data_IF_901371693981
#
_entry.id   IF_901371693981
#
_cell.length_a   1.000
_cell.length_b   1.000
_cell.length_c   1.000
_cell.angle_alpha   90.00
_cell.angle_beta   90.00
_cell.angle_gamma   90.00
#
_symmetry.space_group_name_H-M   'P 1'
#
loop_
_entity.id
_entity.type
_entity.pdbx_description
1 polymer ?
#
# COMPACT_ATOMS: atom_id res chain seq x y z
N UNK A 1 -2.51 -12.07 1.49
CA UNK A 1 -2.10 -11.63 2.61
C UNK A 1 -2.30 -12.88 3.63
N UNK A 2 -3.74 -12.63 3.72
CA UNK A 2 -4.32 -13.93 5.06
C UNK A 2 -3.83 -15.35 4.82
N UNK A 3 -4.13 -16.12 4.23
CA UNK A 3 -2.95 -17.50 3.55
C UNK A 3 -1.43 -17.23 3.72
N UNK A 4 -0.97 -16.29 3.20
CA UNK A 4 0.69 -16.24 3.35
C UNK A 4 0.92 -16.08 5.04
N UNK A 5 -0.09 -14.87 5.52
CA UNK A 5 0.33 -14.36 6.98
C UNK A 5 2.17 -14.55 7.07
N UNK A 6 2.59 -14.95 8.09
CA UNK A 6 4.24 -15.10 8.26
C UNK A 6 5.51 -15.45 7.58
N UNK A 7 4.87 -16.13 6.06
CA UNK A 7 5.90 -15.99 5.16
C UNK A 7 5.96 -14.53 4.46
N UNK A 8 4.93 -13.78 4.15
CA UNK A 8 5.38 -12.32 3.75
C UNK A 8 6.74 -11.96 3.79
N UNK A 9 8.12 -11.86 3.38
CA UNK A 9 8.86 -10.70 3.75
C UNK A 9 9.00 -9.07 3.99
N UNK A 10 8.58 -9.10 2.60
CA UNK A 10 8.15 -7.66 2.42
C UNK A 10 6.92 -7.59 1.56
N UNK A 11 6.64 -5.86 1.30
CA UNK A 11 5.32 -6.00 0.82
C UNK A 11 6.07 -4.26 -0.14
N UNK A 12 5.46 -4.59 -1.68
CA UNK A 12 5.73 -3.37 -2.35
C UNK A 12 4.12 -2.95 -3.10
N UNK A 13 3.95 -1.58 -3.08
CA UNK A 13 2.66 -1.27 -3.71
C UNK A 13 2.69 -0.16 -4.61
N UNK A 14 2.12 -0.14 -5.68
CA UNK A 14 1.83 1.02 -6.44
C UNK A 14 0.33 0.32 -6.99
N UNK A 15 -0.56 1.48 -7.29
CA UNK A 15 -1.96 1.47 -7.67
C UNK A 15 -2.11 0.84 -8.97
N UNK A 16 -3.03 0.19 -9.37
CA UNK A 16 -3.32 -0.28 -11.13
C UNK A 16 -4.22 0.72 -11.50
N UNK A 17 -4.54 0.70 -12.73
CA UNK A 17 -3.39 0.57 -13.84
C UNK A 17 -1.90 1.31 -13.58
N UNK A 18 -2.06 2.46 -13.34
CA UNK A 18 -1.13 3.74 -13.51
C UNK A 18 -0.38 3.48 -12.81
N UNK A 19 0.29 2.22 -11.78
CA UNK A 19 1.28 2.19 -11.12
C UNK A 19 1.61 3.31 -10.38
N UNK A 20 1.20 4.03 -9.93
CA UNK A 20 0.96 5.33 -9.35
C UNK A 20 0.75 5.05 -8.02
N UNK A 21 0.90 6.27 -7.19
CA UNK A 21 0.43 5.74 -5.66
C UNK A 21 -1.02 5.60 -5.32
N UNK A 22 -1.26 5.03 -4.10
CA UNK A 22 -2.71 4.69 -3.48
C UNK A 22 -3.82 5.60 -3.71
N UNK A 23 -4.67 5.55 -4.46
CA UNK A 23 -5.91 6.02 -4.15
C UNK A 23 -5.96 6.73 -5.56
N UNK A 24 -4.92 6.39 -7.13
CA UNK A 24 -5.14 6.53 -8.21
C UNK A 24 -6.14 5.32 -9.11
N UNK A 25 -6.25 4.54 -8.70
CA UNK A 25 -6.53 3.69 -9.27
C UNK A 25 -7.84 2.46 -8.74
N UNK A 26 -7.78 1.53 -8.84
CA UNK A 26 -8.60 0.48 -8.92
C UNK A 26 -8.54 -0.24 -7.30
N UNK A 27 -7.59 -0.68 -6.66
CA UNK A 27 -6.67 -1.13 -5.54
C UNK A 27 -7.51 -0.29 -4.39
N UNK A 28 -8.39 -0.79 -3.45
CA UNK A 28 -8.53 -0.52 -2.22
C UNK A 28 -7.56 -0.97 -1.07
N UNK A 29 -6.54 0.09 -0.89
CA UNK A 29 -5.59 -0.06 0.12
C UNK A 29 -6.16 0.30 1.66
N UNK A 30 -7.19 0.75 1.83
CA UNK A 30 -7.55 0.72 2.83
C UNK A 30 -8.27 -0.88 3.73
N UNK A 31 -8.45 -1.52 2.75
CA UNK A 31 -8.84 -2.95 3.02
C UNK A 31 -7.69 -3.90 3.20
N UNK A 32 -6.56 -3.62 2.36
CA UNK A 32 -5.32 -4.37 2.26
C UNK A 32 -4.83 -3.75 3.79
N UNK A 33 -4.58 -2.56 4.35
CA UNK A 33 -3.71 -1.98 5.30
C UNK A 33 -4.47 -2.96 6.50
N UNK A 34 -6.14 -2.71 6.38
CA UNK A 34 -6.93 -3.63 7.64
C UNK A 34 -6.45 -4.87 7.25
N UNK A 35 -6.55 -5.72 6.36
CA UNK A 35 -6.00 -7.20 5.99
C UNK A 35 -4.21 -7.21 6.53
N UNK A 36 -3.33 -6.20 6.46
CA UNK A 36 -1.67 -6.67 7.33
C UNK A 36 -2.20 -6.22 8.73
N UNK A 37 -2.81 -5.39 9.26
CA UNK A 37 -2.48 -4.92 10.36
C UNK A 37 -3.17 -6.98 11.03
N UNK A 38 -4.80 -7.01 10.84
CA UNK A 38 -5.27 -8.36 11.19
C UNK A 38 -4.20 -9.14 11.09
N UNK A 39 -3.52 -9.62 10.40
CA UNK A 39 -2.16 -10.83 10.06
C UNK A 39 -1.09 -10.09 11.33
N UNK A 40 -1.14 -9.73 11.93
CA UNK A 40 0.54 -9.19 12.70
C UNK A 40 1.21 -8.77 11.76
N UNK A 41 1.00 -8.06 10.43
CA UNK A 41 2.28 -7.69 9.81
C UNK A 41 3.10 -6.77 10.48
N UNK A 42 4.16 -6.60 10.74
CA UNK A 42 5.16 -5.22 11.35
C UNK A 42 6.23 -5.18 10.50
N UNK A 43 5.83 -5.62 8.99
CA UNK A 43 6.97 -5.20 8.09
C UNK A 43 7.20 -4.34 7.08
N UNK A 44 8.05 -3.93 6.38
CA UNK A 44 8.08 -3.00 5.73
C UNK A 44 7.19 -2.63 4.45
N UNK A 45 6.88 -1.35 4.30
CA UNK A 45 5.19 -1.64 3.05
C UNK A 45 6.49 -0.37 2.12
N UNK A 46 6.30 -0.77 1.05
CA UNK A 46 7.14 -0.04 0.65
C UNK A 46 6.26 0.52 -0.97
N UNK A 47 6.45 2.33 -1.13
CA UNK A 47 5.78 2.27 -2.20
C UNK A 47 6.83 2.73 -3.47
N UNK A 48 6.53 1.41 -4.57
CA UNK A 48 7.18 0.84 -6.29
C UNK A 48 6.36 1.24 -7.15
N UNK A 49 6.13 3.11 -7.47
CA UNK A 49 5.68 2.85 -8.26
C UNK A 49 5.79 4.65 -8.16
N UNK A 50 5.06 5.27 -9.43
CA UNK A 50 5.43 6.73 -9.87
C UNK A 50 4.19 7.65 -8.96
N UNK A 51 4.15 9.42 -8.82
CA UNK A 51 3.64 9.90 -8.70
C UNK A 51 2.92 10.03 -10.04
N UNK A 52 1.44 10.29 -10.03
CA UNK A 52 0.53 11.09 -10.64
C UNK A 52 1.10 12.24 -11.16
N UNK A 53 1.34 12.82 -9.59
CA UNK A 53 1.76 14.56 -10.34
C UNK A 53 2.84 15.24 -9.12
N UNK A 54 2.79 16.05 -8.18
CA UNK A 54 3.65 16.16 -6.78
C UNK A 54 4.20 14.92 -5.68
N UNK A 55 5.28 14.61 -5.50
CA UNK A 55 5.75 13.77 -5.12
C UNK A 55 5.19 14.12 -3.71
N UNK A 56 4.94 14.93 -3.11
CA UNK A 56 4.80 15.00 -1.46
C UNK A 56 3.81 14.38 -1.42
N UNK A 57 2.62 15.02 -1.99
CA UNK A 57 1.18 14.73 -2.36
C UNK A 57 1.00 13.39 -2.32
N UNK A 58 2.29 12.22 -3.19
CA UNK A 58 1.75 10.94 -3.09
C UNK A 58 2.08 10.26 -2.13
N UNK A 59 3.18 10.79 -1.36
CA UNK A 59 3.99 10.17 -0.14
C UNK A 59 2.44 10.36 0.97
N UNK A 60 1.87 11.61 0.83
CA UNK A 60 1.16 11.96 1.78
C UNK A 60 -0.33 11.07 1.72
N UNK A 61 -1.15 10.84 0.60
CA UNK A 61 -1.61 9.94 -0.16
C UNK A 61 -1.58 8.44 0.69
N UNK A 62 -0.15 8.04 0.16
CA UNK A 62 0.73 6.86 0.21
C UNK A 62 0.41 6.52 1.72
N UNK A 63 1.03 7.27 2.79
CA UNK A 63 0.50 7.17 4.29
C UNK A 63 -0.65 7.52 4.98
N UNK A 64 -1.33 8.28 4.18
CA UNK A 64 -2.91 8.11 4.67
C UNK A 64 -3.27 6.49 4.71
N UNK A 65 -3.80 6.00 3.51
CA UNK A 65 -4.15 4.31 3.07
C UNK A 65 -3.46 3.16 3.82
N UNK A 66 -2.46 3.82 4.35
CA UNK A 66 -1.39 2.74 5.90
C UNK A 66 -1.75 3.17 6.63
N UNK A 67 -2.44 4.68 7.27
CA UNK A 67 -2.25 4.93 8.75
C UNK A 67 -3.74 4.12 8.86
N UNK A 68 -3.95 3.28 10.11
CA UNK A 68 -5.27 3.02 10.51
C UNK A 68 -5.52 3.64 12.10
#
# INVERSE_FOLDING_TARGET
IRRCGPAIGEIQVADVPGRMQPGTGEINYRAIARALEQVGYCGVVALEGWAEGDSETALAQFRDHFTL
#
